data_IF_556021594114
#
_entry.id   IF_556021594114
#
_cell.length_a   1.000
_cell.length_b   1.000
_cell.length_c   1.000
_cell.angle_alpha   90.00
_cell.angle_beta   90.00
_cell.angle_gamma   90.00
#
_symmetry.space_group_name_H-M   'P 1'
#
loop_
_entity.id
_entity.type
_entity.pdbx_description
1 polymer ?
#
# COMPACT_ATOMS: atom_id res chain seq x y z
N UNK A 1 22.25 11.52 17.78
CA UNK A 1 21.32 10.91 17.21
C UNK A 1 21.32 11.50 15.95
N UNK A 2 21.64 11.32 14.65
CA UNK A 2 21.42 11.96 13.40
C UNK A 2 19.40 11.85 13.09
N UNK A 3 18.42 12.65 13.63
CA UNK A 3 17.02 12.92 13.36
C UNK A 3 17.22 12.93 11.66
N UNK A 4 16.97 11.91 11.42
CA UNK A 4 16.66 11.69 9.47
C UNK A 4 14.85 11.96 9.40
N UNK A 5 14.20 13.10 8.53
CA UNK A 5 13.14 13.55 8.71
C UNK A 5 12.10 12.22 8.79
N UNK A 6 12.50 11.68 7.37
CA UNK A 6 11.99 9.99 7.18
C UNK A 6 11.67 9.29 8.27
N UNK A 7 12.46 9.44 9.32
CA UNK A 7 12.19 8.35 10.95
C UNK A 7 10.93 8.44 11.63
N UNK A 8 9.79 9.88 11.25
CA UNK A 8 8.96 10.60 11.63
C UNK A 8 7.72 10.32 11.28
N UNK A 9 7.75 9.86 9.89
CA UNK A 9 7.15 10.19 8.95
C UNK A 9 5.66 9.05 8.82
N UNK A 10 4.52 9.79 9.33
CA UNK A 10 3.62 8.77 9.40
C UNK A 10 3.66 7.87 7.55
N UNK A 11 2.49 6.49 7.96
CA UNK A 11 2.02 5.92 6.42
C UNK A 11 0.91 5.59 6.78
N UNK A 12 0.58 6.37 5.56
CA UNK A 12 -1.45 6.24 5.05
C UNK A 12 -1.41 4.86 4.49
N UNK A 13 -2.15 4.09 5.25
CA UNK A 13 -2.50 2.52 4.55
C UNK A 13 -4.07 2.49 3.65
N UNK A 14 -3.96 2.30 2.85
CA UNK A 14 -5.56 2.48 2.47
C UNK A 14 -5.61 0.78 1.16
N UNK A 15 -6.69 0.34 1.70
CA UNK A 15 -6.98 -0.72 0.91
C UNK A 15 -8.54 -0.64 0.50
N UNK A 16 -8.95 -1.02 -0.96
CA UNK A 16 -10.25 -0.54 -1.83
C UNK A 16 -10.78 -1.81 -2.31
N UNK A 17 -12.39 -1.76 -2.00
CA UNK A 17 -13.07 -3.10 -2.41
C UNK A 17 -13.73 -2.17 -3.69
N UNK A 18 -13.77 -2.97 -5.19
CA UNK A 18 -14.15 -2.67 -6.13
C UNK A 18 -14.94 -3.46 -6.54
N UNK A 19 -15.97 -3.14 -7.15
CA UNK A 19 -16.94 -4.19 -8.60
C UNK A 19 -16.44 -5.01 -9.26
N UNK A 20 -14.80 -4.66 -9.40
CA UNK A 20 -14.16 -5.31 -10.58
C UNK A 20 -12.74 -4.75 -10.61
N UNK A 21 -11.86 -4.68 -11.60
CA UNK A 21 -10.43 -4.42 -12.28
C UNK A 21 -10.60 -3.19 -13.03
N UNK A 22 -11.69 -3.34 -13.97
CA UNK A 22 -12.00 -2.46 -15.10
C UNK A 22 -11.76 -1.18 -15.08
N UNK A 23 -11.26 0.20 -15.30
CA UNK A 23 -11.06 1.43 -14.85
C UNK A 23 -12.60 2.20 -15.72
N UNK A 24 -12.80 1.30 -16.68
CA UNK A 24 -13.79 2.45 -17.66
C UNK A 24 -15.18 1.71 -17.11
N UNK A 25 -15.29 0.55 -16.59
CA UNK A 25 -16.52 -0.36 -15.92
C UNK A 25 -16.77 -0.62 -14.89
N UNK A 26 -16.19 -0.42 -13.31
CA UNK A 26 -16.01 -0.97 -12.49
C UNK A 26 -15.91 0.28 -11.55
N UNK A 27 -16.80 0.12 -10.69
CA UNK A 27 -17.30 1.14 -9.36
C UNK A 27 -16.34 0.79 -8.31
N UNK A 28 -15.47 1.88 -7.05
CA UNK A 28 -14.88 1.83 -5.71
C UNK A 28 -16.34 1.74 -5.04
N UNK A 29 -16.49 0.66 -3.87
CA UNK A 29 -17.48 0.54 -3.27
C UNK A 29 -16.67 0.66 -1.61
N UNK A 30 -15.59 0.08 -1.71
CA UNK A 30 -15.20 0.47 -0.27
C UNK A 30 -13.44 1.07 -0.29
N UNK A 31 -13.61 2.03 1.24
CA UNK A 31 -12.39 2.63 1.29
C UNK A 31 -12.26 2.41 2.59
N UNK A 32 -11.03 1.64 3.00
CA UNK A 32 -10.45 1.46 4.36
C UNK A 32 -9.33 2.50 4.38
N UNK A 33 -9.14 2.76 5.30
CA UNK A 33 -7.42 3.46 6.13
C UNK A 33 -6.91 3.20 7.49
N UNK A 34 -6.34 3.10 7.54
CA UNK A 34 -5.23 2.76 8.97
C UNK A 34 -4.17 3.84 8.54
N UNK A 35 -3.86 4.72 9.37
CA UNK A 35 -2.53 5.36 9.45
C UNK A 35 -1.32 5.08 10.75
N UNK A 36 -0.15 4.94 10.33
CA UNK A 36 1.01 4.22 10.87
C UNK A 36 1.79 5.27 11.37
N UNK A 37 2.55 5.43 12.52
CA UNK A 37 3.65 5.84 12.80
C UNK A 37 5.12 5.52 12.01
N UNK A 38 6.11 5.42 11.43
CA UNK A 38 6.99 5.18 11.06
C UNK A 38 8.02 3.54 11.72
N UNK A 39 7.45 3.34 12.50
CA UNK A 39 7.60 1.96 13.09
C UNK A 39 6.67 1.13 13.00
N UNK A 40 5.57 1.51 12.35
CA UNK A 40 4.24 0.33 11.98
C UNK A 40 2.83 0.67 12.96
N UNK A 41 3.04 1.34 14.25
CA UNK A 41 2.12 0.80 15.05
C UNK A 41 1.28 2.10 14.70
N UNK A 42 -0.21 1.23 14.84
CA UNK A 42 -1.50 2.15 14.10
C UNK A 42 -1.27 3.45 15.40
N UNK A 43 -2.12 4.29 14.74
CA UNK A 43 -2.35 5.71 15.06
C UNK A 43 -3.97 5.64 15.83
N UNK A 44 -4.64 5.10 15.55
CA UNK A 44 -5.84 4.17 16.56
C UNK A 44 -6.60 3.42 14.99
N UNK A 45 -8.05 3.09 15.69
CA UNK A 45 -8.55 1.83 14.71
C UNK A 45 -8.52 1.83 13.35
N UNK A 46 -8.51 3.06 12.26
CA UNK A 46 -8.39 2.95 11.25
C UNK A 46 -10.13 4.15 10.75
N UNK A 47 -10.36 4.04 9.95
CA UNK A 47 -11.55 4.38 9.14
C UNK A 47 -11.90 3.41 8.00
N UNK A 48 -13.64 3.15 7.90
CA UNK A 48 -14.00 2.18 6.87
C UNK A 48 -15.08 3.38 6.35
N UNK A 49 -14.75 3.38 4.98
CA UNK A 49 -16.00 4.13 4.33
C UNK A 49 -16.58 3.09 3.42
N UNK A 50 -18.01 2.50 2.86
CA UNK A 50 -18.44 2.07 2.21
C UNK A 50 -19.23 3.31 1.40
N UNK A 51 -19.06 3.23 -0.27
CA UNK A 51 -19.29 3.73 -1.02
C UNK A 51 -20.55 3.17 -2.07
N UNK A 52 -21.79 3.81 -2.23
CA UNK A 52 -23.07 3.22 -3.35
C UNK A 52 -22.28 3.30 -3.97
N UNK A 53 -22.19 2.16 -5.06
CA UNK A 53 -21.97 2.30 -6.57
C UNK A 53 -23.11 2.40 -7.27
N UNK A 54 -22.53 3.00 -8.75
CA UNK A 54 -23.62 2.93 -10.09
C UNK A 54 -24.28 1.47 -10.09
N UNK A 55 -25.61 1.90 -10.41
CA UNK A 55 -25.92 0.25 -10.87
C UNK A 55 -25.83 -0.30 -12.10
N UNK A 56 -25.04 0.01 -13.02
CA UNK A 56 -24.40 -0.50 -14.07
C UNK A 56 -23.06 -1.24 -13.85
N UNK A 57 -22.33 -0.62 -12.94
CA UNK A 57 -21.35 -1.17 -12.69
C UNK A 57 -21.89 -3.01 -11.58
N UNK A 58 -22.64 -2.52 -10.84
CA UNK A 58 -23.48 -3.21 -10.23
C UNK A 58 -24.07 -4.90 -10.81
N UNK A 59 -24.44 -3.55 -12.19
CA UNK A 59 -24.89 -5.01 -13.28
C UNK A 59 -23.93 -5.63 -14.15
N UNK A 60 -22.57 -5.22 -14.24
CA UNK A 60 -21.40 -5.70 -14.91
C UNK A 60 -20.84 -6.57 -14.30
N UNK A 61 -20.86 -6.70 -12.56
CA UNK A 61 -20.14 -7.03 -11.79
C UNK A 61 -19.99 -8.65 -11.98
N UNK A 62 -19.09 -9.59 -12.10
CA UNK A 62 -18.69 -11.03 -12.20
C UNK A 62 -19.70 -11.56 -11.02
N UNK A 63 -19.38 -12.62 -11.51
CA UNK A 63 -20.00 -13.63 -10.47
C UNK A 63 -19.16 -14.28 -9.20
N UNK A 64 -17.64 -14.10 -9.36
CA UNK A 64 -16.79 -14.23 -8.34
C UNK A 64 -16.80 -13.26 -7.47
N UNK A 65 -16.57 -11.83 -8.19
CA UNK A 65 -16.26 -10.45 -7.25
C UNK A 65 -17.56 -10.69 -6.27
N UNK A 66 -19.07 -10.80 -7.08
CA UNK A 66 -20.34 -10.91 -6.26
C UNK A 66 -20.46 -11.85 -5.36
N UNK A 67 -19.99 -12.37 -5.13
CA UNK A 67 -20.12 -14.42 -4.34
C UNK A 67 -18.94 -13.25 -2.95
N UNK A 68 -18.00 -12.82 -3.43
CA UNK A 68 -16.89 -12.36 -2.56
C UNK A 68 -17.70 -11.53 -1.60
N UNK A 69 -18.48 -9.95 -2.53
CA UNK A 69 -18.96 -9.17 -1.30
C UNK A 69 -20.12 -9.38 -0.80
N UNK A 70 -20.68 -10.99 -1.36
CA UNK A 70 -22.10 -11.11 -0.88
C UNK A 70 -21.39 -12.06 0.93
N UNK A 71 -20.38 -12.33 0.65
CA UNK A 71 -19.95 -13.23 1.63
C UNK A 71 -19.44 -12.37 2.78
N UNK A 72 -18.83 -11.18 2.30
CA UNK A 72 -17.85 -10.36 3.58
C UNK A 72 -19.67 -9.54 3.99
N UNK A 73 -20.41 -9.28 3.63
CA UNK A 73 -21.73 -8.65 3.75
C UNK A 73 -21.84 -7.30 3.31
N UNK A 74 -20.70 -6.51 2.03
CA UNK A 74 -20.48 -5.43 1.79
C UNK A 74 -21.50 -5.34 1.02
N UNK A 75 -22.30 -6.34 -0.01
CA UNK A 75 -23.56 -6.01 -0.64
C UNK A 75 -24.69 -5.24 -0.23
N UNK A 76 -24.41 -5.74 0.93
CA UNK A 76 -26.02 -5.02 1.97
C UNK A 76 -25.48 -3.61 2.40
N UNK A 77 -23.54 -3.45 2.81
CA UNK A 77 -23.71 -2.16 3.04
C UNK A 77 -23.65 -0.96 2.35
N UNK A 78 -23.35 -1.15 1.25
CA UNK A 78 -23.50 -0.14 0.02
C UNK A 78 -24.96 0.11 -0.42
N UNK A 79 -25.82 0.00 -0.19
CA UNK A 79 -27.43 0.51 0.18
C UNK A 79 -27.33 1.50 0.79
N UNK A 80 -26.39 1.66 2.02
CA UNK A 80 -26.81 2.82 2.87
C UNK A 80 -25.49 3.62 2.85
N UNK A 81 -24.74 3.02 1.99
CA UNK A 81 -23.34 3.53 1.40
C UNK A 81 -23.22 5.44 0.96
N UNK A 82 -22.27 5.91 1.04
CA UNK A 82 -22.25 7.69 0.73
C UNK A 82 -21.76 7.50 -0.72
N UNK A 83 -21.78 8.60 -1.15
CA UNK A 83 -21.20 8.97 -2.42
C UNK A 83 -19.79 9.15 -2.41
N UNK A 84 -19.36 8.88 -3.53
CA UNK A 84 -17.70 9.11 -3.69
C UNK A 84 -17.13 10.69 -3.52
N UNK A 85 -18.07 11.58 -3.63
CA UNK A 85 -17.64 12.91 -2.72
C UNK A 85 -17.48 12.97 -1.30
N UNK A 86 -18.58 12.42 -0.70
CA UNK A 86 -18.50 12.05 0.78
C UNK A 86 -17.72 11.27 1.37
N UNK A 87 -17.27 10.30 0.13
CA UNK A 87 -15.78 9.09 0.97
C UNK A 87 -15.05 10.18 0.61
N UNK A 88 -14.27 10.77 -0.43
CA UNK A 88 -13.73 11.78 -0.45
C UNK A 88 -13.29 12.53 0.82
N UNK A 89 -14.25 13.57 0.88
CA UNK A 89 -14.35 14.35 2.28
C UNK A 89 -14.02 13.89 3.61
N UNK A 90 -14.60 12.54 4.02
CA UNK A 90 -14.29 11.38 4.92
C UNK A 90 -12.92 11.34 4.89
N UNK A 91 -12.44 10.31 4.29
CA UNK A 91 -11.28 9.97 4.07
C UNK A 91 -9.98 11.35 3.94
N UNK A 92 -10.20 12.34 3.80
CA UNK A 92 -9.18 13.01 3.39
C UNK A 92 -9.35 13.72 4.80
N UNK A 93 -10.10 13.99 5.19
CA UNK A 93 -10.51 14.62 6.94
C UNK A 93 -9.98 13.82 7.90
N UNK A 94 -10.11 12.41 7.85
CA UNK A 94 -9.39 11.32 8.35
C UNK A 94 -7.93 11.74 7.81
N UNK A 95 -7.14 11.97 7.17
CA UNK A 95 -5.87 11.75 6.77
C UNK A 95 -4.96 12.61 7.91
N UNK A 96 -5.94 14.03 7.80
CA UNK A 96 -5.73 15.17 8.09
C UNK A 96 -5.52 15.24 9.52
N UNK A 97 -6.02 14.37 10.25
CA UNK A 97 -5.77 14.32 11.69
C UNK A 97 -4.17 13.70 12.29
N UNK A 98 -3.73 13.83 11.33
CA UNK A 98 -3.08 12.67 11.38
C UNK A 98 -1.32 13.41 10.78
N UNK A 99 -2.12 13.39 9.61
CA UNK A 99 -0.98 14.45 7.95
C UNK A 99 -1.43 15.75 7.64
N UNK A 100 -1.50 16.44 8.33
CA UNK A 100 -1.88 17.47 7.76
C UNK A 100 -1.82 18.25 6.75
N UNK A 101 -0.32 17.93 6.86
CA UNK A 101 0.50 18.77 5.54
C UNK A 101 0.55 17.98 4.31
N UNK A 102 -0.09 18.19 2.93
CA UNK A 102 -0.21 17.17 2.10
C UNK A 102 1.68 16.94 1.36
N UNK A 103 1.45 15.77 0.85
CA UNK A 103 2.87 15.45 -0.09
C UNK A 103 3.71 15.09 1.18
N UNK A 104 3.32 14.53 2.54
CA UNK A 104 4.72 14.39 3.60
C UNK A 104 4.16 12.57 3.74
N UNK A 105 3.25 11.98 3.52
CA UNK A 105 3.18 10.37 4.03
C UNK A 105 2.81 10.14 2.96
N UNK A 106 3.93 8.69 2.38
CA UNK A 106 3.15 8.00 1.13
C UNK A 106 2.19 6.84 0.87
N UNK A 107 1.44 6.39 0.45
CA UNK A 107 0.57 5.38 0.17
C UNK A 107 1.29 4.41 0.19
N UNK A 108 0.53 3.37 1.45
CA UNK A 108 1.07 1.73 1.59
C UNK A 108 -0.06 0.77 1.70
N UNK A 109 0.01 -0.69 1.54
CA UNK A 109 -0.75 -1.47 1.02
C UNK A 109 -0.07 -2.68 0.79
N UNK A 110 -0.70 -3.91 -0.11
CA UNK A 110 -0.39 -5.05 -1.07
C UNK A 110 -0.47 -4.60 -2.15
N UNK A 111 0.03 -4.44 -3.28
CA UNK A 111 -0.33 -4.56 -5.01
C UNK A 111 -0.82 -2.97 -4.66
N UNK A 112 -0.74 -2.23 -4.08
CA UNK A 112 -1.08 -0.63 -3.71
C UNK A 112 -1.62 -0.30 -4.86
N UNK A 113 -0.76 -0.56 -6.38
CA UNK A 113 -1.08 0.25 -7.66
C UNK A 113 -2.48 0.07 -8.71
N UNK A 114 -3.16 -0.70 -8.32
CA UNK A 114 -4.50 -1.11 -8.16
C UNK A 114 -5.53 0.15 -7.58
N UNK A 115 -5.44 0.03 -5.97
CA UNK A 115 -6.15 0.82 -5.17
C UNK A 115 -5.64 2.21 -5.63
N UNK A 116 -4.80 2.92 -6.04
CA UNK A 116 -3.98 3.91 -6.31
C UNK A 116 -4.81 4.61 -7.79
N UNK A 117 -4.73 3.64 -8.45
CA UNK A 117 -5.52 3.94 -9.96
C UNK A 117 -6.87 4.28 -9.91
N UNK A 118 -7.57 3.38 -8.95
CA UNK A 118 -9.12 3.80 -8.55
C UNK A 118 -9.74 5.02 -7.97
N UNK A 119 -8.36 5.36 -6.95
CA UNK A 119 -8.25 6.42 -5.99
C UNK A 119 -8.05 7.72 -6.63
N UNK A 120 -7.13 7.63 -7.51
CA UNK A 120 -7.04 8.53 -8.46
C UNK A 120 -7.95 9.10 -9.55
N UNK A 121 -8.47 8.17 -9.97
CA UNK A 121 -9.78 8.55 -10.86
C UNK A 121 -10.65 8.96 -9.85
N UNK A 122 -11.25 8.44 -8.55
CA UNK A 122 -12.35 8.64 -8.35
C UNK A 122 -12.85 9.70 -7.08
N UNK A 123 -11.56 9.68 -6.19
CA UNK A 123 -10.90 11.01 -5.15
C UNK A 123 -9.62 11.25 -5.28
N UNK A 124 -9.64 12.17 -6.22
CA UNK A 124 -7.97 12.78 -6.48
C UNK A 124 -7.73 13.83 -5.57
N UNK A 125 -8.78 14.37 -5.19
CA UNK A 125 -7.80 15.19 -3.93
C UNK A 125 -7.43 14.55 -2.60
N UNK A 126 -7.71 13.06 -2.38
CA UNK A 126 -7.20 12.18 -1.19
C UNK A 126 -5.35 12.08 -2.15
N UNK A 127 -5.54 11.40 -3.27
CA UNK A 127 -4.06 11.19 -3.49
C UNK A 127 -3.37 12.48 -3.92
N UNK A 128 -3.77 13.63 -4.42
CA UNK A 128 -3.48 14.84 -4.38
C UNK A 128 -1.91 15.23 -2.54
N UNK A 129 -3.18 15.14 -1.80
CA UNK A 129 -2.57 14.88 -0.05
C UNK A 129 -1.42 14.08 -0.29
N UNK A 130 -1.24 12.91 -0.30
CA UNK A 130 -0.21 11.73 -0.26
C UNK A 130 1.03 12.15 -1.43
N UNK A 131 1.82 11.36 -0.49
CA UNK A 131 3.11 11.52 -1.38
C UNK A 131 3.27 10.85 -2.77
N UNK A 132 4.13 11.21 -3.17
CA UNK A 132 4.27 10.41 -4.57
C UNK A 132 4.51 9.38 -4.92
N UNK A 133 5.15 8.67 -3.96
CA UNK A 133 5.99 7.11 -3.50
C UNK A 133 5.30 6.66 -2.63
N UNK A 134 5.51 5.15 -2.83
CA UNK A 134 4.55 4.28 -2.31
C UNK A 134 5.11 3.09 -1.26
N UNK A 135 4.69 2.66 -0.70
CA UNK A 135 5.35 1.12 0.08
C UNK A 135 4.36 0.21 -0.38
N UNK A 136 4.79 -0.57 -0.84
CA UNK A 136 4.01 -1.54 -1.52
C UNK A 136 4.70 -3.03 -0.93
N UNK A 137 4.07 -3.39 -0.25
CA UNK A 137 4.47 -5.03 0.76
C UNK A 137 4.74 -6.11 -0.37
N UNK A 138 4.10 -6.07 -1.46
CA UNK A 138 4.04 -6.87 -2.18
C UNK A 138 5.31 -7.14 -3.06
N UNK A 139 6.45 -6.32 -2.98
CA UNK A 139 7.76 -5.84 -3.63
C UNK A 139 8.48 -6.16 -3.07
N UNK A 140 8.46 -6.39 -1.90
CA UNK A 140 9.36 -6.75 -0.93
C UNK A 140 9.02 -8.38 -0.54
N UNK A 141 7.78 -8.54 -0.95
CA UNK A 141 7.46 -10.24 -0.78
C UNK A 141 7.97 -10.95 -1.91
N UNK A 142 8.04 -9.95 -3.44
CA UNK A 142 8.89 -10.77 -4.11
C UNK A 142 10.02 -10.70 -4.36
N UNK A 143 11.17 -9.89 -3.96
CA UNK A 143 11.89 -9.88 -3.95
C UNK A 143 12.65 -10.57 -2.61
N UNK A 144 12.05 -11.23 -1.43
CA UNK A 144 12.28 -12.55 -0.91
C UNK A 144 11.93 -13.56 -1.08
N UNK A 145 11.03 -13.70 -1.98
CA UNK A 145 10.73 -14.81 -2.74
C UNK A 145 11.76 -15.77 -3.58
N UNK A 146 12.44 -14.37 -4.39
CA UNK A 146 13.55 -14.77 -5.01
C UNK A 146 15.02 -15.06 -4.65
N UNK A 147 15.32 -13.84 -3.35
CA UNK A 147 16.58 -14.02 -2.51
C UNK A 147 16.42 -14.74 -1.35
N UNK A 148 15.45 -14.55 -0.77
CA UNK A 148 15.18 -15.34 0.63
C UNK A 148 13.95 -16.16 0.67
N UNK A 149 13.88 -17.35 -0.19
CA UNK A 149 12.63 -18.10 -0.39
C UNK A 149 12.15 -18.90 0.88
N UNK A 150 13.22 -19.28 2.17
CA UNK A 150 12.50 -19.90 3.15
C UNK A 150 11.75 -18.37 3.85
N UNK A 151 12.36 -17.23 4.35
CA UNK A 151 11.63 -16.25 4.90
C UNK A 151 10.08 -15.96 4.40
N UNK A 152 10.02 -15.88 2.49
CA UNK A 152 9.07 -15.75 2.35
C UNK A 152 7.77 -17.32 2.88
N UNK A 153 8.33 -18.46 2.37
CA UNK A 153 7.67 -19.71 3.21
C UNK A 153 7.38 -19.85 4.64
N UNK A 154 7.70 -19.09 5.29
CA UNK A 154 7.90 -19.17 6.89
C UNK A 154 6.83 -17.85 7.27
N UNK A 155 6.39 -16.86 6.09
CA UNK A 155 5.38 -15.75 6.17
C UNK A 155 4.11 -15.99 7.38
N UNK A 156 3.61 -15.33 8.09
CA UNK A 156 2.10 -15.68 8.96
C UNK A 156 1.21 -15.58 8.02
N UNK A 157 0.75 -17.06 7.90
CA UNK A 157 -0.98 -16.39 6.95
C UNK A 157 -1.78 -15.47 7.36
N UNK A 158 -2.21 -14.75 6.38
CA UNK A 158 -3.39 -13.72 6.35
C UNK A 158 -4.48 -14.32 6.89
N UNK A 159 -5.19 -13.75 7.67
CA UNK A 159 -6.87 -14.02 8.14
C UNK A 159 -7.23 -14.18 7.14
N UNK A 160 -7.47 -13.27 6.10
CA UNK A 160 -7.96 -13.88 4.58
C UNK A 160 -9.62 -13.36 4.63
N UNK A 161 -10.15 -12.48 5.69
CA UNK A 161 -11.37 -12.48 5.82
C UNK A 161 -12.01 -11.46 4.41
N UNK A 162 -11.25 -10.55 3.61
CA UNK A 162 -11.68 -10.11 2.86
C UNK A 162 -12.26 -9.02 3.17
N UNK A 163 -12.26 -8.56 4.47
CA UNK A 163 -12.58 -6.85 4.38
C UNK A 163 -11.60 -5.82 4.92
N UNK A 164 -11.89 -4.75 4.08
CA UNK A 164 -10.44 -3.87 3.50
C UNK A 164 -9.49 -3.58 4.57
N UNK A 165 -10.51 -2.85 5.56
CA UNK A 165 -9.92 -2.74 7.24
C UNK A 165 -8.79 -3.96 7.74
N UNK A 166 -9.62 -5.03 7.74
CA UNK A 166 -8.51 -6.68 8.11
C UNK A 166 -7.67 -6.62 6.57
N UNK A 167 -7.14 -6.74 5.60
CA UNK A 167 -6.58 -6.79 4.71
C UNK A 167 -5.41 -5.75 4.77
N UNK A 168 -5.55 -4.41 5.42
CA UNK A 168 -4.68 -3.50 5.93
C UNK A 168 -4.07 -3.81 6.85
N UNK A 169 -4.93 -4.53 8.27
CA UNK A 169 -3.68 -4.94 9.44
C UNK A 169 -2.75 -6.18 9.11
N UNK A 170 -2.95 -6.79 7.89
CA UNK A 170 -2.48 -8.08 7.40
C UNK A 170 -1.30 -7.95 6.55
N UNK A 171 -1.37 -6.62 5.72
CA UNK A 171 -0.38 -5.57 4.79
C UNK A 171 0.45 -5.03 6.09
N UNK A 172 0.29 -4.42 7.03
CA UNK A 172 1.04 -3.87 8.13
C UNK A 172 1.79 -4.85 8.73
N UNK A 173 0.84 -5.85 9.02
CA UNK A 173 1.74 -7.47 9.90
C UNK A 173 2.63 -8.07 9.00
N UNK A 174 2.38 -8.08 7.56
CA UNK A 174 3.26 -8.68 6.81
C UNK A 174 4.30 -7.75 6.55
N UNK A 175 4.50 -6.54 6.63
CA UNK A 175 5.70 -5.55 6.61
C UNK A 175 6.56 -5.75 8.03
N UNK A 176 5.63 -5.44 9.07
CA UNK A 176 6.49 -5.98 10.19
C UNK A 176 7.27 -6.96 10.57
N UNK A 177 6.65 -8.35 9.81
CA UNK A 177 7.78 -9.52 9.62
C UNK A 177 8.71 -9.06 8.87
N UNK A 178 8.76 -9.05 7.65
CA UNK A 178 9.55 -8.65 6.82
C UNK A 178 10.46 -8.07 7.21
N UNK A 179 10.56 -6.64 8.19
CA UNK A 179 11.50 -5.84 8.98
C UNK A 179 12.22 -6.70 9.70
N UNK A 180 11.50 -7.23 10.65
CA UNK A 180 12.27 -8.13 11.17
C UNK A 180 13.24 -9.31 11.27
N UNK A 181 13.09 -10.15 9.78
CA UNK A 181 13.73 -11.18 9.61
C UNK A 181 14.84 -10.42 8.55
N UNK A 182 14.36 -9.31 7.63
CA UNK A 182 15.36 -8.68 6.60
C UNK A 182 16.31 -7.88 6.84
N UNK A 183 15.96 -6.99 7.73
CA UNK A 183 16.49 -6.15 7.86
C UNK A 183 17.29 -6.06 9.17
N UNK A 184 18.54 -5.22 9.43
CA UNK A 184 18.86 -5.93 10.51
C UNK A 184 18.74 -5.16 11.84
N UNK A 185 18.42 -5.38 13.40
CA UNK A 185 17.78 -5.11 14.27
C UNK A 185 17.94 -3.68 14.95
N UNK A 186 19.03 -3.03 14.47
CA UNK A 186 20.25 -2.28 15.14
C UNK A 186 19.77 -1.00 13.92
N UNK A 187 20.62 0.32 14.26
CA UNK A 187 20.40 1.37 13.36
C UNK A 187 20.89 1.10 11.55
N UNK A 188 21.01 -0.16 11.01
CA UNK A 188 22.17 -0.76 9.89
C UNK A 188 23.02 -0.15 10.09
N UNK A 189 23.70 -0.28 8.74
CA UNK A 189 25.36 0.30 8.33
C UNK A 189 25.53 1.86 9.17
N UNK A 190 26.81 1.86 9.19
CA UNK A 190 27.40 3.25 9.48
C UNK A 190 27.59 4.25 8.42
N UNK A 191 27.29 5.33 8.53
CA UNK A 191 27.55 6.43 6.80
C UNK A 191 28.92 5.92 5.65
N UNK A 192 29.85 5.19 7.03
CA UNK A 192 31.22 5.33 6.02
C UNK A 192 31.01 3.25 5.18
N UNK A 193 30.23 3.15 6.27
CA UNK A 193 30.10 1.39 5.59
C UNK A 193 29.10 1.64 4.56
N UNK A 194 28.55 2.24 4.31
CA UNK A 194 27.38 2.29 3.29
C UNK A 194 28.01 3.33 2.43
N UNK A 195 28.83 4.34 2.65
CA UNK A 195 29.85 4.75 1.50
C UNK A 195 30.49 3.64 0.62
N UNK A 196 31.45 2.86 1.63
CA UNK A 196 32.46 1.83 0.84
C UNK A 196 31.24 0.85 -0.07
N UNK A 197 30.41 0.41 0.61
CA UNK A 197 29.58 -0.38 -0.17
C UNK A 197 29.03 0.34 -1.59
N UNK A 198 28.47 1.54 -1.23
CA UNK A 198 28.43 1.81 -3.10
C UNK A 198 29.44 2.41 -3.60
N UNK A 199 30.66 2.82 -2.85
CA UNK A 199 31.64 2.44 -4.18
C UNK A 199 32.00 1.15 -4.92
N UNK A 200 32.03 0.24 -4.43
CA UNK A 200 32.17 -0.98 -4.70
C UNK A 200 31.21 -1.31 -5.76
N UNK A 201 30.01 -0.89 -5.56
CA UNK A 201 29.04 -1.63 -6.28
C UNK A 201 29.14 -0.48 -7.75
N UNK A 202 29.68 0.87 -7.39
CA UNK A 202 29.66 1.53 -8.83
C UNK A 202 30.70 1.21 -9.21
N UNK A 203 31.99 0.44 -9.20
CA UNK A 203 33.08 0.27 -9.66
C UNK A 203 32.71 -1.02 -10.67
N UNK A 204 31.73 -1.98 -9.78
CA UNK A 204 31.09 -3.19 -10.46
C UNK A 204 30.43 -2.83 -11.94
N UNK A 205 29.76 -1.70 -11.27
CA UNK A 205 28.45 -1.40 -12.55
C UNK A 205 29.24 -0.43 -13.93
N UNK A 206 30.50 -0.25 -13.37
CA UNK A 206 31.17 0.54 -14.82
C UNK A 206 32.03 -0.86 -15.67
N UNK A 207 32.06 -1.16 -14.87
CA UNK A 207 32.58 -2.47 -15.94
C UNK A 207 31.85 -3.25 -16.60
N UNK A 208 30.69 -3.63 -15.92
CA UNK A 208 29.60 -3.99 -16.32
C UNK A 208 29.20 -3.13 -17.59
N UNK A 209 29.10 -2.02 -17.37
CA UNK A 209 28.45 -1.10 -17.97
C UNK A 209 29.61 -1.00 -19.67
N UNK A 210 30.88 -1.32 -19.48
CA UNK A 210 31.96 -1.20 -20.46
C UNK A 210 31.78 -2.40 -21.05
N UNK A 211 31.90 -3.43 -21.00
CA UNK A 211 31.25 -4.31 -21.38
C UNK A 211 30.25 -4.33 -21.76
N UNK A 212 29.39 -4.79 -21.82
CA UNK A 212 28.09 -4.57 -22.48
C UNK A 212 27.91 -3.14 -23.98
N UNK A 213 28.90 -2.45 -23.62
CA UNK A 213 29.12 -1.18 -24.19
C UNK A 213 30.19 -1.61 -25.95
N UNK A 214 31.06 -2.95 -25.62
CA UNK A 214 32.00 -3.34 -26.69
C UNK A 214 30.95 -4.88 -27.17
N UNK A 215 30.45 -5.09 -26.56
CA UNK A 215 29.25 -6.15 -27.41
C UNK A 215 28.24 -5.56 -28.30
N UNK A 216 27.95 -4.62 -28.00
CA UNK A 216 27.12 -4.03 -28.92
C UNK A 216 27.64 -3.19 -30.00
N UNK A 217 29.10 -3.68 -30.37
CA UNK A 217 29.72 -2.68 -31.31
C UNK A 217 30.40 -3.78 -32.42
#
# INVERSE_FOLDING_TARGET
VSNFPAQNTPIVWIDCEMTGLDLEHDALVEIAIVVTDAKLNPLDNGLDVVIKPPEEAVANMDAFVRNMHTATGLIKRWETGVTLAQAEEQCLAYIKRFVPDPRKAPLGGNSVGTDRTFLARDVPKLIDHLHYRVIDVSSIKELAKRWFPRTYFAAPEKTGNHQALGDIYDSIDELRYYRAVLWPSDEGPTSDEAKEQAALIKADLTVDRAQRAHENL
#
